data_IF_569752325409
#
_entry.id   IF_569752325409
#
_cell.length_a   1.000
_cell.length_b   1.000
_cell.length_c   1.000
_cell.angle_alpha   90.00
_cell.angle_beta   90.00
_cell.angle_gamma   90.00
#
_symmetry.space_group_name_H-M   'P 1'
#
loop_
_entity.id
_entity.type
_entity.pdbx_description
1 polymer ?
#
# COMPACT_ATOMS: atom_id res chain seq x y z
N UNK A 1 -10.00 -17.74 1.69
CA UNK A 1 -9.58 -18.59 2.58
C UNK A 1 -8.04 -19.78 2.14
N UNK A 2 -8.67 -19.84 0.79
CA UNK A 2 -7.53 -20.36 -0.15
C UNK A 2 -6.20 -20.22 0.17
N UNK A 3 -5.81 -18.97 -0.38
CA UNK A 3 -4.58 -18.45 -0.66
C UNK A 3 -3.82 -18.42 1.16
N UNK A 4 -4.18 -17.99 2.25
CA UNK A 4 -4.26 -18.11 3.66
C UNK A 4 -3.83 -19.32 3.89
N UNK A 5 -4.42 -20.86 3.14
CA UNK A 5 -3.67 -21.80 3.74
C UNK A 5 -2.76 -22.97 2.65
N UNK A 6 -2.35 -21.71 1.73
CA UNK A 6 -1.23 -22.03 0.59
C UNK A 6 0.30 -22.70 1.34
N UNK A 7 0.45 -23.84 1.18
CA UNK A 7 1.97 -23.72 1.61
C UNK A 7 3.09 -23.42 1.10
N UNK A 8 2.83 -22.83 -0.49
CA UNK A 8 4.24 -21.51 -1.18
C UNK A 8 3.77 -20.43 -1.12
N UNK A 9 2.91 -20.30 0.09
CA UNK A 9 2.45 -18.49 -0.11
C UNK A 9 3.51 -18.10 0.64
N UNK A 10 4.08 -16.98 -0.42
CA UNK A 10 5.14 -16.15 0.40
C UNK A 10 5.47 -15.72 2.05
N UNK A 11 6.45 -16.19 2.37
CA UNK A 11 5.83 -15.57 3.94
C UNK A 11 6.07 -13.87 4.04
N UNK A 12 5.37 -13.74 5.15
CA UNK A 12 5.99 -12.30 5.40
C UNK A 12 7.16 -11.66 5.72
N UNK A 13 7.35 -10.61 5.40
CA UNK A 13 8.85 -9.54 5.15
C UNK A 13 8.17 -8.43 6.02
N UNK A 14 9.01 -8.24 7.23
CA UNK A 14 8.79 -6.55 7.15
C UNK A 14 9.76 -5.54 6.00
N UNK A 15 10.36 -5.84 5.18
CA UNK A 15 11.36 -5.74 4.25
C UNK A 15 10.92 -6.07 2.58
N UNK A 16 10.39 -6.70 2.31
CA UNK A 16 10.16 -7.10 0.97
C UNK A 16 8.72 -8.37 0.69
N UNK A 17 7.96 -8.49 1.75
CA UNK A 17 6.34 -8.92 1.37
C UNK A 17 5.75 -8.49 3.01
N UNK A 18 5.32 -7.41 2.47
CA UNK A 18 4.75 -6.42 3.82
C UNK A 18 3.11 -5.93 3.00
N UNK A 19 2.69 -5.47 4.21
CA UNK A 19 1.06 -4.93 3.46
C UNK A 19 1.42 -3.50 2.55
N UNK A 20 2.83 -2.72 2.37
CA UNK A 20 2.56 -1.78 1.97
C UNK A 20 3.37 -2.35 0.46
N UNK A 21 4.19 -3.44 0.23
CA UNK A 21 4.28 -4.14 -0.93
C UNK A 21 2.88 -5.05 -1.41
N UNK A 22 2.52 -5.40 -0.66
CA UNK A 22 0.96 -5.97 -1.11
C UNK A 22 -0.21 -4.76 -1.70
N UNK A 23 -0.32 -3.65 -1.28
CA UNK A 23 -0.95 -2.96 -1.42
C UNK A 23 -0.47 -2.63 -2.74
N UNK A 24 0.31 -2.45 -3.08
CA UNK A 24 1.22 -1.62 -4.52
C UNK A 24 1.45 -3.14 -5.73
N UNK A 25 0.99 -4.29 -5.00
CA UNK A 25 0.78 -5.55 -5.81
C UNK A 25 -0.34 -5.53 -6.58
N UNK A 26 -1.38 -4.78 -5.91
CA UNK A 26 -3.01 -4.92 -5.86
C UNK A 26 -3.66 -3.61 -7.17
N UNK A 27 -2.29 -2.50 -6.62
CA UNK A 27 -2.57 -1.40 -8.06
C UNK A 27 -2.17 -1.77 -9.32
N UNK A 28 -0.91 -2.79 -9.26
CA UNK A 28 -0.51 -3.61 -10.48
C UNK A 28 -1.40 -4.19 -11.67
N UNK A 29 -2.14 -4.44 -10.65
CA UNK A 29 -3.31 -5.20 -11.21
C UNK A 29 -4.40 -4.81 -12.11
N UNK A 30 -4.62 -3.81 -11.95
CA UNK A 30 -5.80 -2.48 -12.28
C UNK A 30 -4.84 -1.90 -13.67
N UNK A 31 -5.15 -1.96 -14.79
CA UNK A 31 -4.65 -1.57 -16.26
C UNK A 31 -4.55 0.20 -15.96
N UNK A 32 -5.62 0.68 -15.15
CA UNK A 32 -5.78 2.08 -15.34
C UNK A 32 -4.93 2.83 -14.29
N UNK A 33 -4.55 2.03 -13.46
CA UNK A 33 -3.61 2.98 -12.52
C UNK A 33 -2.22 2.06 -12.22
N UNK A 34 -1.95 0.76 -12.95
CA UNK A 34 -0.65 0.48 -12.76
C UNK A 34 0.65 0.76 -12.99
N UNK A 35 0.57 2.25 -13.52
CA UNK A 35 1.85 2.79 -13.83
C UNK A 35 2.05 4.19 -13.07
N UNK A 36 0.88 4.07 -12.15
CA UNK A 36 0.95 4.88 -10.25
C UNK A 36 0.99 4.33 -9.28
N UNK A 37 1.47 2.73 -9.58
CA UNK A 37 1.73 1.92 -8.49
C UNK A 37 3.10 2.49 -7.88
N UNK A 38 3.61 2.38 -6.45
CA UNK A 38 4.55 3.06 -6.21
C UNK A 38 5.45 2.15 -6.07
N UNK A 39 6.87 2.15 -6.45
CA UNK A 39 7.75 1.47 -6.20
C UNK A 39 8.51 1.84 -4.37
N UNK A 40 8.80 0.87 -3.41
CA UNK A 40 8.42 0.67 -2.03
C UNK A 40 10.24 0.55 -1.79
N UNK A 41 10.52 1.84 -1.66
CA UNK A 41 11.93 1.84 -1.08
C UNK A 41 12.54 1.56 -0.37
N UNK A 42 11.59 2.64 1.18
CA UNK A 42 11.29 2.32 2.46
C UNK A 42 10.15 1.72 3.30
N UNK A 43 10.64 0.52 3.78
CA UNK A 43 9.48 -0.28 4.13
C UNK A 43 9.13 0.14 5.53
N UNK A 44 8.82 1.48 6.19
CA UNK A 44 8.61 2.24 6.88
C UNK A 44 7.09 2.65 6.64
N UNK A 45 5.91 2.27 7.31
CA UNK A 45 4.59 2.76 7.14
C UNK A 45 4.46 4.23 6.81
N UNK A 46 4.84 4.89 7.56
CA UNK A 46 5.34 6.50 7.31
C UNK A 46 6.07 6.55 5.70
N UNK A 47 7.09 6.14 5.57
CA UNK A 47 7.58 6.21 4.04
C UNK A 47 7.15 5.62 2.80
N UNK A 48 6.00 4.81 2.85
CA UNK A 48 5.39 3.72 1.84
C UNK A 48 4.47 5.08 1.66
N UNK A 49 3.01 5.39 2.99
CA UNK A 49 2.41 6.26 2.65
C UNK A 49 2.70 7.61 1.79
N UNK A 50 4.11 8.16 2.09
CA UNK A 50 4.11 9.06 1.69
C UNK A 50 4.70 8.81 0.06
N UNK A 51 5.10 7.95 -0.46
CA UNK A 51 5.47 7.14 -1.38
C UNK A 51 4.18 6.97 -2.50
N UNK A 52 2.77 7.02 -1.53
CA UNK A 52 1.49 6.71 -3.10
C UNK A 52 1.67 7.77 -3.01
N UNK A 53 1.60 9.08 -1.83
CA UNK A 53 0.90 10.61 -1.68
C UNK A 53 1.60 11.26 -2.80
N UNK A 54 3.03 10.60 -3.14
CA UNK A 54 3.73 11.47 -4.85
C UNK A 54 2.97 11.32 -6.06
N UNK A 55 1.72 10.15 -6.06
CA UNK A 55 1.00 9.81 -7.20
C UNK A 55 -0.08 10.21 -7.01
N UNK A 56 -0.76 9.76 -6.08
CA UNK A 56 -2.12 9.97 -5.69
C UNK A 56 -2.47 11.23 -4.48
N UNK A 57 -3.63 11.60 -4.89
CA UNK A 57 -4.09 13.06 -3.83
C UNK A 57 -3.75 11.91 -2.08
N UNK A 58 -3.63 13.17 -1.17
CA UNK A 58 -3.79 12.54 -0.04
C UNK A 58 -5.02 12.14 0.38
N UNK A 59 -5.23 11.43 1.38
CA UNK A 59 -6.53 11.51 2.14
C UNK A 59 -5.87 11.32 3.64
N UNK A 60 -6.25 12.55 4.37
CA UNK A 60 -6.00 12.55 6.11
C UNK A 60 -7.36 12.69 6.48
N UNK A 61 -7.68 11.88 7.30
CA UNK A 61 -8.32 11.50 8.43
C UNK A 61 -7.60 11.94 10.08
N UNK A 62 -8.56 12.81 10.55
CA UNK A 62 -8.54 12.92 11.61
C UNK A 62 -9.92 12.47 12.95
N UNK A 63 -9.03 11.23 13.52
CA UNK A 63 -10.05 10.25 14.05
C UNK A 63 -10.83 11.26 15.45
N UNK A 64 -10.51 12.32 15.88
CA UNK A 64 -10.80 12.94 16.98
C UNK A 64 -11.83 14.03 16.52
N UNK A 65 -11.51 14.76 15.36
CA UNK A 65 -12.30 15.39 15.01
C UNK A 65 -13.47 14.59 14.13
N UNK A 66 -13.06 13.38 13.61
CA UNK A 66 -13.68 12.58 12.47
C UNK A 66 -13.98 13.53 11.26
N UNK A 67 -13.02 14.12 10.63
CA UNK A 67 -12.72 14.68 9.67
C UNK A 67 -11.74 14.17 8.74
N UNK A 68 -12.26 14.17 7.51
CA UNK A 68 -11.51 13.78 6.06
C UNK A 68 -11.24 14.79 5.48
N UNK A 69 -10.06 14.87 5.29
CA UNK A 69 -9.07 16.74 4.23
C UNK A 69 -8.67 15.44 2.96
N UNK A 70 -8.88 16.05 1.96
CA UNK A 70 -8.13 15.25 0.59
C UNK A 70 -7.36 16.67 0.21
N UNK A 71 -6.35 16.61 -0.29
CA UNK A 71 -5.24 17.26 -0.94
C UNK A 71 -4.83 16.51 -1.85
#
# INVERSE_FOLDING_TARGET
IAENANSKRKEYSLRNNNCGTFAADVLKQDPSVKDKAPVIIDPRPNSIVKEYQDNFKSLNYDPKKRQVKIE
#
